data_IF_080702905535
#
_entry.id   IF_080702905535
#
_cell.length_a   1.000
_cell.length_b   1.000
_cell.length_c   1.000
_cell.angle_alpha   90.00
_cell.angle_beta   90.00
_cell.angle_gamma   90.00
#
_symmetry.space_group_name_H-M   'P 1'
#
loop_
_entity.id
_entity.type
_entity.pdbx_description
1 polymer ?
#
# COMPACT_ATOMS: atom_id res chain seq x y z
N UNK A 1 3.05 -5.18 -14.89
CA UNK A 1 3.32 -5.53 -13.42
C UNK A 1 2.60 -4.93 -12.15
N UNK A 2 2.31 -5.67 -11.28
CA UNK A 2 1.25 -4.91 -10.00
C UNK A 2 2.28 -5.18 -8.78
N UNK A 3 3.24 -3.89 -8.00
CA UNK A 3 3.35 -4.02 -6.91
C UNK A 3 2.51 -3.27 -5.70
N UNK A 4 2.30 -4.28 -4.63
CA UNK A 4 1.70 -3.66 -3.21
C UNK A 4 2.40 -3.42 -2.26
N UNK A 5 2.32 -1.97 -2.17
CA UNK A 5 2.70 -1.52 -0.66
C UNK A 5 1.75 -1.67 0.46
N UNK A 6 2.16 -2.22 1.16
CA UNK A 6 1.71 -2.49 2.57
C UNK A 6 2.33 -1.90 3.94
N UNK A 7 1.63 -2.50 4.90
CA UNK A 7 2.15 -1.83 6.02
C UNK A 7 1.13 -1.17 7.23
N UNK A 8 1.77 -0.82 8.63
CA UNK A 8 0.97 -0.09 9.21
C UNK A 8 1.09 1.37 8.91
N UNK A 9 -0.08 2.31 9.08
CA UNK A 9 0.16 3.53 8.98
C UNK A 9 1.07 3.84 9.71
N UNK A 10 1.64 5.00 9.38
CA UNK A 10 3.12 5.98 9.27
C UNK A 10 4.39 5.30 9.17
N UNK A 11 4.42 4.05 8.29
CA UNK A 11 5.57 3.27 7.76
C UNK A 11 5.99 4.15 6.98
N UNK A 12 5.38 4.81 6.25
CA UNK A 12 6.38 5.59 5.32
C UNK A 12 5.87 5.21 3.24
N UNK A 13 4.78 4.57 3.87
CA UNK A 13 4.21 4.11 2.61
C UNK A 13 3.98 4.66 1.06
N UNK A 14 2.75 5.87 1.28
CA UNK A 14 2.71 7.13 0.66
C UNK A 14 3.75 7.40 0.06
N UNK A 15 4.97 7.95 0.66
CA UNK A 15 6.52 8.46 0.64
C UNK A 15 6.95 7.57 -0.82
N UNK A 16 7.34 6.28 -0.03
CA UNK A 16 8.06 5.06 -0.62
C UNK A 16 6.78 5.08 -2.17
N UNK A 17 6.08 4.66 -2.53
CA UNK A 17 4.54 3.88 -3.24
C UNK A 17 5.04 5.74 -4.27
N UNK A 18 4.84 6.57 -3.81
CA UNK A 18 5.16 7.85 -4.89
C UNK A 18 6.12 8.02 -6.00
N UNK A 19 7.48 7.31 -5.10
CA UNK A 19 8.69 7.38 -5.84
C UNK A 19 8.68 6.18 -6.60
N UNK A 20 8.14 5.39 -5.78
CA UNK A 20 8.07 4.12 -7.20
C UNK A 20 7.69 4.19 -8.18
N UNK A 21 6.37 4.71 -7.96
CA UNK A 21 5.34 4.97 -8.95
C UNK A 21 6.12 6.18 -10.03
N UNK A 22 6.67 7.14 -9.72
CA UNK A 22 7.01 7.91 -10.12
C UNK A 22 8.85 7.54 -10.96
N UNK A 23 9.63 6.76 -10.31
CA UNK A 23 10.52 6.07 -10.65
C UNK A 23 10.17 5.19 -12.48
N UNK A 24 8.79 4.55 -12.48
CA UNK A 24 8.88 2.97 -12.95
C UNK A 24 7.41 4.01 -14.06
N UNK A 25 7.29 4.88 -13.89
CA UNK A 25 6.07 5.57 -14.85
C UNK A 25 4.75 4.72 -14.71
N UNK A 26 4.77 4.17 -13.40
CA UNK A 26 3.75 3.60 -13.20
C UNK A 26 2.21 4.46 -12.57
N UNK A 27 1.34 3.49 -12.60
CA UNK A 27 0.05 4.36 -12.10
C UNK A 27 -0.40 4.29 -10.06
N UNK A 28 -0.14 4.70 -9.67
CA UNK A 28 -0.28 5.18 -8.27
C UNK A 28 -1.94 4.62 -8.38
N UNK A 29 -2.01 3.58 -7.14
CA UNK A 29 -3.57 3.38 -6.44
C UNK A 29 -3.31 3.36 -5.02
N UNK A 30 -4.31 4.21 -4.22
CA UNK A 30 -4.09 4.68 -3.07
C UNK A 30 -5.57 4.25 -2.39
N UNK A 31 -5.83 3.12 -1.89
CA UNK A 31 -6.70 2.92 -0.97
C UNK A 31 -7.53 3.87 -0.24
N UNK A 32 -6.84 4.45 0.65
CA UNK A 32 -6.87 5.79 1.39
C UNK A 32 -7.58 7.20 0.57
N UNK A 33 -7.38 7.27 -0.75
CA UNK A 33 -7.51 8.43 -1.79
C UNK A 33 -8.85 7.91 -2.04
N UNK A 34 -9.03 6.81 -2.68
CA UNK A 34 -10.43 5.99 -3.20
C UNK A 34 -11.26 6.34 -1.93
N UNK A 35 -11.12 5.43 -0.64
CA UNK A 35 -12.14 5.52 0.19
C UNK A 35 -13.01 6.81 0.49
N UNK A 36 -11.84 8.09 0.60
CA UNK A 36 -12.00 9.25 0.88
C UNK A 36 -12.69 9.93 -0.14
N UNK A 37 -12.92 9.35 -1.53
CA UNK A 37 -13.75 10.28 -2.32
C UNK A 37 -14.63 9.65 -2.22
N UNK A 38 -15.13 8.01 -2.13
CA UNK A 38 -16.30 7.46 -1.79
C UNK A 38 -17.09 8.43 -0.34
N UNK A 39 -16.54 8.81 0.83
CA UNK A 39 -17.50 9.18 1.35
C UNK A 39 -17.25 10.60 1.30
N UNK A 40 -16.83 11.51 0.26
CA UNK A 40 -16.80 13.01 -0.13
C UNK A 40 -18.09 13.27 -1.19
N UNK A 41 -18.25 12.19 -1.04
CA UNK A 41 -19.47 11.80 -2.41
C UNK A 41 -20.81 11.93 -1.94
N UNK A 42 -20.55 11.41 -0.28
CA UNK A 42 -22.20 11.00 0.34
C UNK A 42 -22.63 9.64 -0.40
N UNK A 43 -22.15 9.12 -0.79
CA UNK A 43 -22.74 7.66 -0.86
C UNK A 43 -22.54 6.67 0.18
N UNK A 44 -21.57 6.58 0.53
CA UNK A 44 -21.19 6.05 2.08
C UNK A 44 -20.18 7.16 2.75
N UNK A 45 -20.16 6.19 4.66
CA UNK A 45 -19.86 6.71 5.38
C UNK A 45 -18.76 5.59 5.85
N UNK A 46 -17.75 5.93 6.90
CA UNK A 46 -16.97 5.45 7.15
C UNK A 46 -17.43 4.43 8.61
N UNK A 47 -17.60 2.85 8.80
CA UNK A 47 -16.36 2.59 8.04
C UNK A 47 -16.47 1.55 6.39
N UNK A 48 -16.01 1.91 5.39
CA UNK A 48 -16.79 1.12 4.20
C UNK A 48 -16.39 -0.16 4.42
N UNK A 49 -15.70 -1.09 5.03
CA UNK A 49 -15.58 -2.25 4.23
C UNK A 49 -14.46 -3.05 3.79
N UNK A 50 -15.08 -3.52 2.37
CA UNK A 50 -14.02 -4.17 1.60
C UNK A 50 -14.56 -2.49 0.01
N UNK A 51 -15.49 -1.88 0.48
CA UNK A 51 -15.49 -1.46 -1.33
C UNK A 51 -14.04 -0.27 -1.74
N UNK A 52 -13.44 0.21 -0.73
CA UNK A 52 -11.87 0.72 -1.16
C UNK A 52 -11.36 -0.18 -2.09
N UNK A 53 -10.90 -1.45 -1.65
CA UNK A 53 -10.37 -2.93 -2.50
C UNK A 53 -11.21 -2.81 -3.30
N UNK A 54 -12.22 -3.08 -3.55
CA UNK A 54 -13.10 -3.54 -4.70
C UNK A 54 -13.01 -2.90 -5.48
N UNK A 55 -12.59 -1.37 -5.38
CA UNK A 55 -12.65 -0.13 -6.45
C UNK A 55 -11.47 -0.27 -6.89
N UNK A 56 -10.35 -0.51 -6.09
CA UNK A 56 -9.30 -0.14 -6.01
C UNK A 56 -8.37 -1.86 -7.14
N UNK A 57 -9.28 -2.79 -6.86
CA UNK A 57 -9.38 -3.82 -7.56
C UNK A 57 -9.37 -3.81 -9.08
N UNK A 58 -10.77 -3.03 -9.12
CA UNK A 58 -11.20 -2.98 -10.81
C UNK A 58 -10.01 -1.99 -11.87
N UNK A 59 -9.86 -1.22 -11.06
CA UNK A 59 -8.72 0.02 -11.82
C UNK A 59 -7.69 -0.56 -11.91
N UNK A 60 -7.12 -1.00 -10.69
CA UNK A 60 -5.71 -2.11 -11.19
C UNK A 60 -5.71 -2.97 -12.10
N UNK A 61 -6.96 -3.30 -12.65
CA UNK A 61 -7.30 -5.15 -13.32
C UNK A 61 -7.30 -4.17 -14.87
N UNK A 62 -7.90 -2.65 -14.65
CA UNK A 62 -7.89 -2.36 -16.06
C UNK A 62 -6.82 -1.42 -16.91
N UNK A 63 -5.86 -1.17 -15.80
CA UNK A 63 -4.24 -0.34 -16.04
C UNK A 63 -3.35 -1.79 -16.36
N UNK A 64 -3.67 -2.82 -15.58
CA UNK A 64 -2.87 -3.88 -15.96
C UNK A 64 -2.96 -4.30 -16.99
N UNK A 65 -4.62 -5.30 -17.51
CA UNK A 65 -4.82 -5.15 -18.75
C UNK A 65 -4.16 -4.18 -20.26
N UNK A 66 -4.19 -2.99 -19.65
CA UNK A 66 -3.40 -2.22 -20.46
C UNK A 66 -1.87 -2.08 -20.84
N UNK A 67 -1.42 -3.25 -20.08
CA UNK A 67 -0.02 -3.06 -20.05
C UNK A 67 0.76 -2.18 -19.18
N UNK A 68 0.32 -1.61 -18.33
CA UNK A 68 0.50 -0.68 -17.17
C UNK A 68 1.40 -1.49 -15.95
N UNK A 69 2.23 -0.77 -15.24
CA UNK A 69 2.72 -0.73 -13.85
C UNK A 69 1.42 -0.37 -12.96
N UNK A 70 1.09 -1.25 -11.76
CA UNK A 70 0.61 -0.19 -10.95
C UNK A 70 1.07 -0.83 -9.66
N UNK A 71 0.92 0.58 -9.02
CA UNK A 71 1.49 0.84 -7.42
C UNK A 71 0.37 0.47 -7.03
N UNK A 72 0.24 -0.57 -6.41
CA UNK A 72 -1.10 -0.62 -5.31
C UNK A 72 -0.58 -0.08 -3.58
N UNK A 73 -0.97 1.07 -2.75
CA UNK A 73 -1.22 1.24 -1.57
C UNK A 73 -2.06 1.04 -0.81
N UNK A 74 -2.24 0.14 0.14
CA UNK A 74 -2.84 0.19 1.39
C UNK A 74 -2.12 -0.42 2.65
N UNK A 75 -3.11 -0.80 3.89
CA UNK A 75 -2.73 -1.07 5.27
C UNK A 75 -2.56 -2.76 4.74
N UNK A 76 -3.47 -3.14 4.05
CA UNK A 76 -4.01 -4.84 3.73
C UNK A 76 -3.39 -5.40 4.48
N UNK A 77 -3.73 -5.84 6.01
CA UNK A 77 -3.72 -6.17 6.63
C UNK A 77 -3.98 -7.64 7.69
N UNK A 78 -5.32 -7.88 6.25
CA UNK A 78 -5.79 -9.71 6.56
C UNK A 78 -5.50 -10.64 5.38
N UNK A 79 -5.20 -11.39 5.83
CA UNK A 79 -4.64 -12.60 4.78
C UNK A 79 -5.44 -12.28 3.58
N UNK A 80 -7.41 -12.35 3.67
CA UNK A 80 -7.98 -12.41 2.58
C UNK A 80 -7.80 -10.86 1.69
N UNK A 81 -6.85 -10.09 2.26
CA UNK A 81 -6.79 -8.64 1.12
C UNK A 81 -5.54 -8.59 0.50
N UNK A 82 -4.59 -9.62 1.44
CA UNK A 82 -3.41 -10.01 0.23
C UNK A 82 -3.70 -11.03 -0.60
N UNK A 83 -4.58 -12.29 -0.57
CA UNK A 83 -4.53 -12.84 -1.29
C UNK A 83 -5.66 -12.39 -2.45
N UNK A 84 -6.67 -11.28 -2.08
CA UNK A 84 -7.48 -10.35 -3.24
C UNK A 84 -6.27 -10.11 -4.28
N UNK A 85 -5.31 -9.34 -4.20
CA UNK A 85 -4.40 -8.70 -4.46
C UNK A 85 -3.52 -9.89 -5.75
N UNK A 86 -3.40 -10.61 -4.88
CA UNK A 86 -2.65 -11.63 -5.32
C UNK A 86 -3.33 -12.66 -6.68
N UNK A 87 -4.16 -12.98 -5.92
CA UNK A 87 -5.92 -13.56 -7.35
C UNK A 87 -5.69 -12.69 -8.34
N UNK A 88 -5.93 -11.18 -8.13
CA UNK A 88 -5.74 -10.40 -9.12
C UNK A 88 -4.86 -10.18 -10.31
N UNK A 89 -3.56 -10.35 -9.85
CA UNK A 89 -2.12 -10.55 -10.31
C UNK A 89 -2.50 -11.73 -11.28
N UNK A 90 -2.31 -12.95 -10.48
CA UNK A 90 -2.29 -14.35 -11.17
C UNK A 90 -3.79 -14.47 -12.50
N UNK A 91 -4.52 -13.74 -12.11
CA UNK A 91 -5.89 -14.32 -13.22
C UNK A 91 -5.74 -13.14 -14.53
N UNK A 92 -5.06 -12.32 -13.68
CA UNK A 92 -4.84 -11.41 -15.34
C UNK A 92 -3.33 -12.03 -16.14
N UNK A 93 -2.28 -12.74 -15.23
CA UNK A 93 -1.07 -13.40 -15.95
C UNK A 93 0.22 -12.36 -15.80
N UNK A 94 0.14 -11.19 -14.91
CA UNK A 94 1.20 -10.53 -15.22
C UNK A 94 2.01 -11.05 -13.16
N UNK A 95 3.00 -10.36 -13.68
CA UNK A 95 4.14 -10.55 -12.16
C UNK A 95 3.86 -9.34 -11.15
N UNK A 96 3.94 -10.26 -9.98
CA UNK A 96 3.33 -9.19 -8.95
C UNK A 96 4.41 -9.54 -7.64
N UNK A 97 4.49 -8.39 -6.93
CA UNK A 97 5.48 -8.08 -5.78
C UNK A 97 4.08 -7.67 -4.43
N UNK A 98 4.56 -8.27 -3.49
CA UNK A 98 3.73 -7.81 -2.60
C UNK A 98 5.33 -7.02 -1.61
N UNK A 99 5.31 -6.00 -0.69
CA UNK A 99 6.11 -5.45 -0.09
C UNK A 99 5.52 -4.96 1.23
N UNK A 100 6.17 -5.23 2.30
CA UNK A 100 5.74 -4.65 3.36
C UNK A 100 6.64 -3.60 4.35
N UNK A 101 6.17 -2.63 4.26
CA UNK A 101 6.81 -1.53 5.37
C UNK A 101 6.49 -1.26 6.77
N UNK A 102 7.66 -1.63 7.45
CA UNK A 102 7.66 -2.03 9.15
C UNK A 102 8.36 -0.73 9.37
N UNK A 103 8.17 -0.28 10.45
CA UNK A 103 9.30 0.71 11.57
C UNK A 103 9.47 -0.12 12.54
N UNK A 104 10.95 -0.85 13.02
CA UNK A 104 10.83 -1.74 14.14
C UNK A 104 11.34 -0.69 15.46
N UNK A 105 11.95 0.81 14.89
CA UNK A 105 11.90 1.40 15.82
C UNK A 105 10.48 2.40 16.41
N UNK A 106 10.05 1.25 17.65
CA UNK A 106 8.50 1.69 17.95
C UNK A 106 8.58 3.44 18.47
N UNK A 107 9.51 3.71 19.09
CA UNK A 107 9.63 5.09 19.05
C UNK A 107 9.81 6.23 18.04
N UNK A 108 10.24 5.92 17.16
CA UNK A 108 10.20 6.71 15.29
C UNK A 108 9.05 6.36 15.23
N UNK A 109 8.58 5.21 14.85
CA UNK A 109 7.13 5.00 14.11
C UNK A 109 5.62 6.03 15.31
N UNK A 110 5.76 5.76 16.36
CA UNK A 110 4.93 6.62 17.24
C UNK A 110 5.24 8.00 17.26
N UNK A 111 6.34 8.50 16.89
CA UNK A 111 6.92 9.97 16.60
C UNK A 111 6.16 10.44 15.09
N UNK A 112 6.47 9.51 13.78
CA UNK A 112 6.00 9.69 13.10
C UNK A 112 4.54 9.66 12.99
N UNK A 113 3.42 9.10 13.47
CA UNK A 113 2.64 9.05 13.28
C UNK A 113 1.77 9.88 14.22
N UNK A 114 2.14 10.47 15.15
CA UNK A 114 2.15 11.91 15.70
C UNK A 114 2.34 13.06 15.23
N UNK A 115 3.60 13.16 13.87
CA UNK A 115 4.28 14.20 13.68
C UNK A 115 2.86 14.31 11.83
N UNK A 116 2.60 13.18 11.78
CA UNK A 116 2.01 12.99 10.25
C UNK A 116 1.10 14.05 9.89
N UNK A 117 1.10 14.78 9.11
CA UNK A 117 0.26 15.68 8.52
C UNK A 117 -0.71 14.89 7.28
N UNK A 118 -1.95 15.69 6.90
CA UNK A 118 -3.28 14.71 6.53
C UNK A 118 -2.82 15.26 4.94
N UNK A 119 -2.69 14.90 3.85
CA UNK A 119 -2.33 14.80 2.74
C UNK A 119 -3.85 14.58 1.53
N UNK A 120 -4.59 14.33 2.03
CA UNK A 120 -6.33 13.91 1.85
C UNK A 120 -7.35 14.37 2.65
N UNK A 121 -7.71 15.47 1.86
CA UNK A 121 -8.73 16.61 2.61
C UNK A 121 -9.66 15.73 3.78
N UNK A 122 -9.81 15.49 4.95
CA UNK A 122 -10.97 15.02 5.81
C UNK A 122 -10.58 13.76 5.66
N UNK A 123 -9.81 13.39 5.39
CA UNK A 123 -8.99 11.57 6.25
C UNK A 123 -8.90 11.78 7.79
N UNK A 124 -9.63 10.70 8.52
CA UNK A 124 -9.27 10.80 9.66
C UNK A 124 -7.71 9.95 10.08
N UNK A 125 -6.93 10.30 10.82
CA UNK A 125 -5.61 9.37 11.14
C UNK A 125 -5.87 8.91 12.29
N UNK A 126 -5.73 7.63 12.47
CA UNK A 126 -5.58 7.06 13.83
C UNK A 126 -4.64 7.24 14.68
N UNK A 127 -5.04 7.42 15.48
CA UNK A 127 -4.47 7.30 17.11
C UNK A 127 -3.24 6.48 17.51
N UNK A 128 -2.40 6.52 17.66
CA UNK A 128 -1.38 5.81 17.93
C UNK A 128 -1.87 4.25 18.84
N UNK A 129 -2.40 4.47 19.48
CA UNK A 129 -3.02 2.98 19.86
C UNK A 129 -4.07 2.56 18.87
N UNK A 130 -4.76 2.81 18.08
CA UNK A 130 -5.29 2.40 17.13
C UNK A 130 -4.63 1.60 15.96
N UNK A 131 -3.02 2.07 15.63
CA UNK A 131 -2.20 1.14 15.21
C UNK A 131 -1.25 0.37 15.79
N UNK A 132 -1.38 0.78 17.30
CA UNK A 132 -0.63 -0.52 17.76
C UNK A 132 -1.45 -1.47 18.17
N UNK A 133 -2.73 -1.47 18.05
CA UNK A 133 -4.00 -2.30 18.63
C UNK A 133 -4.02 -2.90 16.98
N UNK A 134 -3.71 -2.58 15.84
CA UNK A 134 -4.88 -3.23 14.79
C UNK A 134 -4.00 -4.25 14.36
N UNK A 135 -5.39 -5.30 14.50
CA UNK A 135 -5.18 -6.86 13.96
C UNK A 135 -4.38 -6.53 12.56
N UNK A 136 -3.31 -7.57 12.53
CA UNK A 136 -2.57 -7.69 11.42
C UNK A 136 -2.06 -8.98 11.39
N UNK A 137 -2.88 -9.84 10.29
CA UNK A 137 -2.22 -11.38 10.08
C UNK A 137 -0.53 -11.43 10.13
N UNK A 138 0.00 -12.44 10.55
CA UNK A 138 0.96 -13.44 9.89
C UNK A 138 1.20 -13.15 8.83
N UNK A 139 2.48 -13.00 7.88
CA UNK A 139 2.59 -13.28 6.56
C UNK A 139 2.50 -15.22 6.34
N UNK A 140 2.13 -15.50 5.51
CA UNK A 140 1.98 -16.83 5.29
C UNK A 140 2.97 -17.46 4.01
N UNK A 141 3.40 -17.10 3.14
CA UNK A 141 4.59 -16.66 2.43
C UNK A 141 5.23 -15.69 1.90
N UNK A 142 6.44 -15.80 1.10
CA UNK A 142 7.60 -14.86 1.06
C UNK A 142 7.16 -13.70 0.53
N UNK A 143 7.43 -12.94 0.76
CA UNK A 143 7.06 -11.06 0.84
C UNK A 143 8.82 -10.31 1.22
N UNK A 144 8.45 -8.91 0.21
CA UNK A 144 9.51 -8.24 0.46
C UNK A 144 8.88 -7.58 1.62
N UNK A 145 10.31 -7.64 2.64
CA UNK A 145 10.63 -6.62 4.16
C UNK A 145 11.33 -5.38 3.76
N UNK A 146 11.02 -4.41 4.18
CA UNK A 146 11.41 -3.04 4.17
C UNK A 146 11.57 -2.27 5.75
N UNK A 147 12.38 -2.27 6.26
CA UNK A 147 12.28 -2.06 7.91
C UNK A 147 12.69 -0.45 7.12
N UNK A 148 12.22 0.71 7.58
CA UNK A 148 11.88 2.14 7.24
C UNK A 148 12.61 2.94 8.53
N UNK A 149 12.98 2.37 9.79
CA UNK A 149 13.82 3.03 10.64
C UNK A 149 15.05 3.21 10.69
N UNK A 150 15.71 4.27 10.46
CA UNK A 150 17.31 4.84 10.42
C UNK A 150 17.61 4.68 9.10
N UNK A 151 16.60 4.65 7.74
CA UNK A 151 16.97 4.15 6.36
C UNK A 151 16.31 5.87 5.75
N UNK A 152 16.91 6.34 5.26
CA UNK A 152 16.51 7.33 4.19
C UNK A 152 15.56 6.53 2.71
N UNK A 153 14.29 7.10 2.23
CA UNK A 153 13.48 6.65 1.06
C UNK A 153 14.26 6.33 0.24
N UNK A 154 15.05 6.64 -0.15
CA UNK A 154 16.15 6.17 -1.54
C UNK A 154 16.32 5.06 -1.31
N UNK A 155 17.07 4.88 -0.13
CA UNK A 155 17.58 3.83 0.34
C UNK A 155 16.43 2.58 0.40
N UNK A 156 15.17 2.79 1.11
CA UNK A 156 14.25 2.17 0.95
C UNK A 156 13.20 1.61 -0.31
N UNK A 157 13.70 2.98 -1.33
CA UNK A 157 13.14 2.16 -3.09
C UNK A 157 14.34 1.06 -3.50
N UNK A 158 15.30 1.52 -3.47
CA UNK A 158 16.42 0.74 -4.25
C UNK A 158 16.28 -0.98 -3.44
N UNK A 159 15.99 -0.56 -2.17
CA UNK A 159 15.80 -2.05 -1.97
C UNK A 159 14.58 -2.73 -2.38
N UNK A 160 13.59 -2.11 -2.69
CA UNK A 160 12.62 -2.88 -3.60
C UNK A 160 13.01 -2.64 -5.06
N UNK A 161 13.42 -1.93 -5.37
CA UNK A 161 13.82 -1.96 -6.69
C UNK A 161 14.38 -3.69 -6.91
N UNK A 162 15.75 -3.78 -6.12
CA UNK A 162 16.54 -4.85 -6.53
C UNK A 162 15.45 -6.11 -6.15
N UNK A 163 14.96 -6.03 -5.70
CA UNK A 163 13.94 -7.19 -5.21
C UNK A 163 12.59 -7.52 -6.59
N UNK A 164 12.19 -6.55 -6.96
CA UNK A 164 11.37 -6.76 -8.11
C UNK A 164 11.33 -8.17 -8.91
N UNK A 165 10.02 -9.01 -9.42
CA UNK A 165 10.05 -9.55 -10.39
C UNK A 165 10.43 -9.13 -11.94
N UNK A 166 11.47 -9.51 -12.73
CA UNK A 166 11.56 -9.37 -14.07
C UNK A 166 10.77 -9.19 -14.99
N UNK A 167 10.31 -8.10 -15.22
CA UNK A 167 9.01 -7.41 -16.51
C UNK A 167 9.22 -8.08 -17.58
N UNK A 168 8.76 -8.96 -17.98
CA UNK A 168 9.04 -9.84 -19.16
C UNK A 168 8.81 -8.94 -20.50
N UNK A 169 8.36 -7.44 -20.48
CA UNK A 169 7.77 -6.72 -21.56
C UNK A 169 9.02 -5.35 -21.52
#
# INVERSE_FOLDING_TARGET
MLIIVCGLPATGKTTLSRLLAGGLGAVHLRIDTIEQAIVRSGTAEHPLGAVGYTVAHALAADHLRQGLTVVAECVNPLAVTRDGWAGLATDIGVPFAEVELVCTDRAEHRRRAAERTVDIPGLPLPSWQQIADRTYDAWDREHIVVDTANRTVEDCVTAVLEQLPADPR
#
